data_IF_610692260552
#
_entry.id   IF_610692260552
#
_cell.length_a   1.000
_cell.length_b   1.000
_cell.length_c   1.000
_cell.angle_alpha   90.00
_cell.angle_beta   90.00
_cell.angle_gamma   90.00
#
_symmetry.space_group_name_H-M   'P 1'
#
loop_
_entity.id
_entity.type
_entity.pdbx_description
1 polymer ?
#
# COMPACT_ATOMS: atom_id res chain seq x y z
N UNK A 1 34.74 -14.65 -16.75
CA UNK A 1 33.27 -14.65 -16.60
C UNK A 1 32.77 -13.89 -15.23
N UNK A 2 32.56 -12.87 -15.02
CA UNK A 2 32.24 -13.32 -13.34
C UNK A 2 30.95 -12.75 -13.41
N UNK A 3 29.94 -13.46 -12.36
CA UNK A 3 28.84 -13.20 -12.67
C UNK A 3 28.57 -12.47 -11.58
N UNK A 4 28.24 -11.14 -11.67
CA UNK A 4 27.61 -9.92 -11.14
C UNK A 4 26.21 -10.33 -10.45
N UNK A 5 26.66 -10.93 -8.97
CA UNK A 5 25.83 -11.27 -8.09
C UNK A 5 24.59 -9.78 -7.33
N UNK A 6 23.42 -9.87 -7.99
CA UNK A 6 22.59 -9.50 -7.96
C UNK A 6 22.38 -8.96 -6.10
N UNK A 7 22.68 -7.95 -5.93
CA UNK A 7 22.99 -7.66 -4.33
C UNK A 7 20.84 -7.24 -4.47
N UNK A 8 20.14 -8.48 -3.07
CA UNK A 8 18.77 -8.16 -3.29
C UNK A 8 18.99 -6.49 -2.46
N UNK A 9 18.13 -5.77 -3.39
CA UNK A 9 17.92 -4.03 -3.24
C UNK A 9 16.93 -4.40 -2.03
N UNK A 10 17.79 -4.07 -0.68
CA UNK A 10 16.68 -4.15 0.36
C UNK A 10 15.94 -2.65 0.20
N UNK A 11 14.46 -2.55 -0.07
CA UNK A 11 14.28 -1.29 -0.21
C UNK A 11 15.15 -0.76 0.97
N UNK A 12 15.35 0.64 1.17
CA UNK A 12 15.10 1.54 2.61
C UNK A 12 14.06 2.06 2.99
N UNK A 13 14.08 2.28 4.36
CA UNK A 13 13.06 2.53 4.87
C UNK A 13 12.41 4.05 3.96
N UNK A 14 12.97 5.01 3.28
CA UNK A 14 12.54 6.23 2.44
C UNK A 14 11.90 5.28 1.59
N UNK A 15 12.22 4.33 0.49
CA UNK A 15 11.37 3.48 -0.34
C UNK A 15 9.97 2.73 0.23
N UNK A 16 9.99 2.37 1.60
CA UNK A 16 8.99 1.66 2.18
C UNK A 16 7.83 3.14 2.35
N UNK A 17 8.81 4.44 2.74
CA UNK A 17 7.53 5.23 3.75
C UNK A 17 6.78 5.72 1.98
N UNK A 18 7.20 6.00 0.93
CA UNK A 18 7.42 6.47 -0.10
C UNK A 18 6.02 5.38 -0.75
N UNK A 19 6.21 4.33 -0.63
CA UNK A 19 5.17 3.20 -1.07
C UNK A 19 3.53 3.15 -0.15
N UNK A 20 4.09 3.39 1.16
CA UNK A 20 3.09 3.60 2.03
C UNK A 20 1.98 4.75 1.88
N UNK A 21 3.01 6.09 1.39
CA UNK A 21 2.25 7.18 0.93
C UNK A 21 1.28 7.32 -0.49
N UNK A 22 2.16 6.25 -1.56
CA UNK A 22 1.45 6.19 -2.65
C UNK A 22 0.29 4.97 -2.24
N UNK A 23 -0.15 4.41 -1.86
CA UNK A 23 -0.53 3.32 -1.59
C UNK A 23 -1.90 4.06 -0.71
N UNK A 24 -1.99 5.26 0.14
CA UNK A 24 -2.64 6.16 0.66
C UNK A 24 -3.31 7.15 -0.40
N UNK A 25 -2.40 7.54 -1.38
CA UNK A 25 -3.36 8.44 -2.33
C UNK A 25 -4.14 7.34 -3.35
N UNK A 26 -3.48 6.28 -3.56
CA UNK A 26 -4.27 5.59 -4.55
C UNK A 26 -5.69 5.06 -3.93
N UNK A 27 -5.39 4.76 -2.59
CA UNK A 27 -6.59 4.13 -1.94
C UNK A 27 -7.81 5.34 -2.18
N UNK A 28 -7.52 6.88 -1.39
CA UNK A 28 -8.26 8.08 -1.47
C UNK A 28 -8.84 8.62 -3.13
N UNK A 29 -8.03 8.19 -3.98
CA UNK A 29 -8.70 8.27 -5.36
C UNK A 29 -9.54 6.80 -5.60
N UNK A 30 -9.55 6.02 -5.38
CA UNK A 30 -10.46 4.93 -5.56
C UNK A 30 -11.41 4.89 -4.70
N UNK A 31 -11.35 5.55 -3.92
CA UNK A 31 -12.83 5.87 -3.30
C UNK A 31 -13.64 6.74 -3.96
N UNK A 32 -12.63 8.65 -4.04
CA UNK A 32 -13.63 9.36 -4.61
C UNK A 32 -13.78 9.24 -5.98
N UNK A 33 -12.91 8.60 -7.12
CA UNK A 33 -13.36 8.56 -8.42
C UNK A 33 -13.96 7.33 -8.69
N UNK A 34 -14.12 6.05 -7.71
CA UNK A 34 -14.24 4.95 -8.49
C UNK A 34 -15.11 4.84 -7.78
N UNK A 35 -15.45 4.30 -6.16
CA UNK A 35 -16.50 4.08 -5.45
C UNK A 35 -17.71 4.94 -5.16
N UNK A 36 -17.43 6.16 -5.06
CA UNK A 36 -18.43 7.25 -5.84
C UNK A 36 -19.07 7.97 -6.81
N UNK A 37 -18.23 7.15 -7.71
CA UNK A 37 -19.17 7.62 -9.08
C UNK A 37 -20.31 6.78 -9.30
N UNK A 38 -21.42 7.69 -9.91
CA UNK A 38 -22.90 7.42 -10.20
C UNK A 38 -22.98 5.86 -10.66
N UNK A 39 -22.39 6.25 -11.93
CA UNK A 39 -22.03 4.59 -12.94
C UNK A 39 -21.80 3.59 -12.66
N UNK A 40 -20.83 3.19 -11.49
CA UNK A 40 -20.72 2.45 -10.61
C UNK A 40 -21.74 2.03 -9.47
N UNK A 41 -21.68 2.79 -8.91
CA UNK A 41 -23.08 2.88 -7.77
C UNK A 41 -24.43 1.54 -8.30
N UNK A 42 -24.56 2.56 -9.54
CA UNK A 42 -26.22 1.72 -9.86
C UNK A 42 -25.85 0.22 -10.73
N UNK A 43 -24.74 -0.15 -10.49
CA UNK A 43 -24.30 -1.07 -11.28
C UNK A 43 -23.96 -2.26 -9.93
N UNK A 44 -24.72 -3.38 -9.16
CA UNK A 44 -23.93 -3.84 -8.04
C UNK A 44 -22.50 -4.84 -8.15
N UNK A 45 -22.41 -4.76 -9.78
CA UNK A 45 -21.36 -5.85 -9.92
C UNK A 45 -19.71 -5.12 -10.06
N UNK A 46 -20.35 -3.64 -10.37
CA UNK A 46 -19.64 -2.39 -10.85
C UNK A 46 -18.62 -2.46 -9.18
N UNK A 47 -20.04 -2.09 -8.29
CA UNK A 47 -19.77 -1.27 -7.11
C UNK A 47 -18.99 -2.13 -5.91
N UNK A 48 -19.60 -3.78 -6.48
CA UNK A 48 -18.49 -4.98 -5.86
C UNK A 48 -17.29 -4.73 -5.94
N UNK A 49 -16.91 -4.77 -7.31
CA UNK A 49 -15.26 -4.38 -7.80
C UNK A 49 -14.77 -3.50 -7.26
N UNK A 50 -15.58 -2.14 -7.57
CA UNK A 50 -14.74 -1.08 -6.84
C UNK A 50 -14.53 -1.16 -4.91
N UNK A 51 -15.13 -1.62 -4.74
CA UNK A 51 -15.07 -1.82 -3.18
C UNK A 51 -14.19 -2.67 -2.96
N UNK A 52 -13.97 -4.29 -3.34
CA UNK A 52 -12.68 -5.03 -3.48
C UNK A 52 -11.60 -4.56 -3.88
N UNK A 53 -11.04 -3.13 -4.52
CA UNK A 53 -10.07 -3.02 -5.11
C UNK A 53 -9.88 -1.94 -4.05
N UNK A 54 -10.45 -1.18 -3.27
CA UNK A 54 -10.43 -0.46 -2.03
C UNK A 54 -10.14 -0.87 -1.16
N UNK A 55 -10.54 -2.20 -1.00
CA UNK A 55 -9.85 -3.01 0.42
C UNK A 55 -8.90 -3.51 0.01
N UNK A 56 -8.55 -4.34 -1.02
CA UNK A 56 -7.36 -4.53 -1.44
C UNK A 56 -5.80 -3.64 -1.45
N UNK A 57 -6.29 -2.16 -1.75
CA UNK A 57 -5.60 -0.96 -1.18
C UNK A 57 -5.03 -0.55 0.25
N UNK A 58 -6.31 -1.22 1.42
CA UNK A 58 -6.53 -1.29 2.44
C UNK A 58 -5.21 -2.06 3.28
N UNK A 59 -5.46 -2.99 3.00
CA UNK A 59 -4.86 -4.30 3.13
C UNK A 59 -3.52 -4.52 2.95
N UNK A 60 -3.20 -3.77 2.24
CA UNK A 60 -1.44 -3.43 1.53
C UNK A 60 -1.36 -2.40 2.11
N UNK A 61 -2.08 -1.25 2.32
CA UNK A 61 -1.55 -0.12 3.17
C UNK A 61 -0.75 -0.44 4.48
N UNK A 62 -1.94 -1.27 5.05
CA UNK A 62 -1.64 -1.87 6.49
C UNK A 62 -0.02 -2.63 6.52
N UNK A 63 -0.30 -3.55 5.80
CA UNK A 63 0.90 -4.70 5.85
C UNK A 63 1.89 -3.93 5.29
N UNK A 64 2.70 -2.69 5.06
CA UNK A 64 3.22 -2.04 4.63
C UNK A 64 3.34 -1.22 5.82
N UNK A 65 2.66 -0.97 6.73
CA UNK A 65 2.25 0.48 7.79
C UNK A 65 3.07 -0.97 9.12
N UNK A 66 3.05 -2.20 9.11
CA UNK A 66 3.12 -3.30 9.90
C UNK A 66 4.61 -2.55 10.40
N UNK A 67 5.29 -3.32 8.88
CA UNK A 67 6.74 -3.03 8.85
C UNK A 67 7.25 -2.33 9.74
N UNK A 68 6.63 -0.45 9.38
CA UNK A 68 7.23 0.39 9.90
C UNK A 68 7.44 0.76 11.60
N UNK A 69 6.27 -0.17 11.94
CA UNK A 69 6.18 0.22 13.55
C UNK A 69 6.89 -0.75 14.15
N UNK A 70 7.13 -1.94 13.51
CA UNK A 70 7.92 -2.80 13.91
C UNK A 70 9.45 -2.38 14.23
N UNK A 71 9.87 -1.66 12.97
CA UNK A 71 11.46 -0.95 13.17
C UNK A 71 11.31 -0.16 13.96
N UNK A 72 10.27 0.47 14.20
CA UNK A 72 10.32 1.86 15.57
C UNK A 72 10.24 1.14 16.43
N UNK A 73 10.28 0.16 17.32
CA UNK A 73 10.26 -0.91 18.07
C UNK A 73 11.63 -1.54 18.77
N UNK A 74 12.53 -1.44 17.64
CA UNK A 74 13.59 -1.79 18.08
C UNK A 74 14.19 -1.22 18.09
N UNK A 75 14.19 -0.17 17.66
CA UNK A 75 15.51 1.34 17.59
C UNK A 75 15.45 2.01 19.39
N UNK A 76 13.70 1.78 19.74
CA UNK A 76 13.14 2.42 21.22
C UNK A 76 13.60 1.19 22.45
N UNK A 77 14.54 0.08 21.98
CA UNK A 77 15.06 -0.77 23.02
C UNK A 77 16.64 -0.66 23.26
N UNK A 78 17.44 0.24 23.01
CA UNK A 78 18.60 0.70 23.16
C UNK A 78 18.68 1.21 24.70
N UNK A 79 18.68 0.89 25.68
CA UNK A 79 19.37 1.61 26.85
C UNK A 79 20.57 2.58 26.53
#
# INVERSE_FOLDING_TARGET
>A
MAKSKKRRAVPDEFHRHEALHMASVIMTLVESELVEAEAIKVNSDWSRRASEIHQSLFDLYQAIGEVHLDDERDDASMP
#
